data_IF_403176218547
#
_entry.id   IF_403176218547
#
_cell.length_a   1.000
_cell.length_b   1.000
_cell.length_c   1.000
_cell.angle_alpha   90.00
_cell.angle_beta   90.00
_cell.angle_gamma   90.00
#
_symmetry.space_group_name_H-M   'P 1'
#
loop_
_entity.id
_entity.type
_entity.pdbx_description
1 polymer ?
#
# COMPACT_ATOMS: atom_id res chain seq x y z
N UNK A 1 57.70 -30.15 -44.10
CA UNK A 1 56.62 -29.26 -43.81
C UNK A 1 55.72 -28.83 -45.58
N UNK A 2 55.18 -30.32 -45.36
CA UNK A 2 53.71 -30.20 -46.58
C UNK A 2 52.91 -30.53 -46.48
N UNK A 3 51.66 -30.18 -47.29
CA UNK A 3 50.58 -29.65 -46.54
C UNK A 3 49.20 -30.46 -46.79
N UNK A 4 48.66 -30.56 -46.02
CA UNK A 4 47.54 -31.98 -46.08
C UNK A 4 46.16 -31.57 -46.16
N UNK A 5 45.98 -31.89 -47.60
CA UNK A 5 44.26 -31.58 -48.09
C UNK A 5 43.13 -31.93 -46.97
N UNK A 6 42.85 -30.56 -47.04
CA UNK A 6 41.73 -29.99 -46.67
C UNK A 6 40.71 -30.72 -47.19
N UNK A 7 39.63 -32.09 -46.40
CA UNK A 7 38.80 -32.66 -47.20
C UNK A 7 37.58 -31.88 -46.83
N UNK A 8 36.71 -31.61 -47.46
CA UNK A 8 35.12 -31.08 -47.33
C UNK A 8 34.08 -32.31 -46.62
N UNK A 9 33.33 -31.99 -46.64
CA UNK A 9 32.24 -32.37 -46.61
C UNK A 9 31.74 -33.86 -45.48
N UNK A 10 31.67 -33.41 -44.18
CA UNK A 10 30.58 -34.10 -43.35
C UNK A 10 29.81 -32.92 -42.84
N UNK A 11 28.93 -32.67 -43.68
CA UNK A 11 27.75 -31.65 -42.74
C UNK A 11 26.37 -32.30 -43.41
N UNK A 12 26.29 -33.88 -42.76
CA UNK A 12 25.20 -34.49 -42.91
C UNK A 12 25.23 -35.52 -41.98
N UNK A 13 24.52 -34.54 -40.61
CA UNK A 13 24.02 -35.04 -39.38
C UNK A 13 22.85 -34.61 -38.67
N UNK A 14 22.61 -33.15 -39.14
CA UNK A 14 21.48 -33.15 -38.83
C UNK A 14 20.27 -34.52 -39.11
N UNK A 15 19.89 -35.09 -37.89
CA UNK A 15 18.76 -35.65 -37.93
C UNK A 15 17.59 -34.42 -38.15
N UNK A 16 17.14 -34.53 -39.72
CA UNK A 16 15.74 -33.78 -40.15
C UNK A 16 15.21 -34.26 -39.09
N UNK A 17 14.63 -33.39 -37.67
CA UNK A 17 13.18 -33.64 -37.18
C UNK A 17 12.18 -33.87 -38.22
N UNK A 18 11.81 -35.32 -38.63
CA UNK A 18 10.36 -35.31 -39.32
C UNK A 18 9.68 -34.57 -38.71
N UNK A 19 9.15 -33.28 -39.82
CA UNK A 19 8.20 -32.34 -39.45
C UNK A 19 6.96 -33.17 -39.22
N UNK A 20 6.50 -33.76 -38.30
CA UNK A 20 5.41 -34.20 -38.05
C UNK A 20 4.88 -33.58 -37.00
N UNK A 21 3.87 -32.97 -37.35
CA UNK A 21 2.51 -31.97 -36.65
C UNK A 21 2.99 -32.43 -35.20
N UNK A 22 3.50 -31.16 -34.84
CA UNK A 22 4.04 -31.27 -33.28
C UNK A 22 2.62 -30.06 -33.08
N UNK A 23 1.51 -30.62 -33.04
CA UNK A 23 0.14 -29.86 -32.09
C UNK A 23 0.74 -30.54 -30.35
N UNK A 24 0.48 -29.21 -29.91
CA UNK A 24 0.54 -29.52 -28.27
C UNK A 24 -0.68 -29.96 -27.89
N UNK A 25 0.41 -31.63 -27.74
CA UNK A 25 -0.24 -32.77 -27.08
C UNK A 25 -1.04 -32.61 -25.90
N UNK A 26 -1.90 -32.11 -25.06
CA UNK A 26 -2.49 -31.72 -23.80
C UNK A 26 -2.46 -32.82 -23.18
N UNK A 27 -2.36 -33.72 -23.15
CA UNK A 27 -2.74 -34.87 -22.64
C UNK A 27 -1.23 -35.38 -22.47
N UNK A 28 -0.34 -34.80 -22.71
CA UNK A 28 1.45 -35.27 -22.43
C UNK A 28 1.86 -34.30 -21.51
N UNK A 29 1.26 -33.11 -21.76
CA UNK A 29 1.53 -31.88 -20.82
C UNK A 29 0.66 -32.01 -19.31
N UNK A 30 -0.13 -32.46 -19.63
CA UNK A 30 -0.56 -33.23 -18.11
C UNK A 30 -0.01 -34.53 -17.18
N UNK A 31 -0.03 -35.13 -18.32
CA UNK A 31 0.78 -36.79 -17.24
C UNK A 31 2.36 -35.82 -16.99
N UNK A 32 2.93 -34.98 -17.57
CA UNK A 32 4.31 -33.98 -17.06
C UNK A 32 3.94 -33.65 -16.09
N UNK A 33 2.69 -32.85 -15.70
CA UNK A 33 2.24 -32.10 -14.85
C UNK A 33 2.17 -32.88 -13.17
N UNK A 34 1.33 -34.03 -14.15
CA UNK A 34 1.22 -35.20 -13.06
C UNK A 34 2.04 -36.23 -12.18
N UNK A 35 3.35 -36.43 -13.30
CA UNK A 35 4.76 -37.04 -12.68
C UNK A 35 5.79 -35.86 -11.90
N UNK A 36 5.28 -34.85 -12.15
CA UNK A 36 6.32 -33.44 -11.10
C UNK A 36 5.22 -33.23 -10.14
N UNK A 37 4.32 -34.10 -9.93
CA UNK A 37 2.93 -33.06 -8.62
C UNK A 37 3.72 -32.74 -7.43
N UNK A 38 4.77 -33.89 -7.22
CA UNK A 38 5.68 -33.66 -6.03
C UNK A 38 6.95 -32.25 -5.74
N UNK A 39 7.02 -31.59 -6.79
CA UNK A 39 8.01 -31.06 -7.41
C UNK A 39 7.13 -29.21 -7.58
N UNK A 40 6.04 -29.39 -8.03
CA UNK A 40 4.94 -28.40 -8.02
C UNK A 40 4.53 -28.04 -6.78
N UNK A 41 3.72 -29.26 -5.78
CA UNK A 41 3.59 -28.93 -3.95
C UNK A 41 4.87 -28.45 -3.27
N UNK A 42 5.89 -28.90 -3.68
CA UNK A 42 7.22 -28.52 -3.14
C UNK A 42 7.46 -27.57 -3.16
N UNK A 43 7.76 -26.68 -4.57
CA UNK A 43 8.03 -25.68 -4.58
C UNK A 43 6.81 -24.05 -4.38
N UNK A 44 5.32 -24.87 -4.27
CA UNK A 44 4.12 -23.97 -3.83
C UNK A 44 4.60 -23.77 -2.44
N UNK A 45 4.82 -24.59 -1.86
CA UNK A 45 4.81 -24.74 -0.34
C UNK A 45 5.90 -23.87 -0.04
N UNK A 46 6.86 -24.17 -0.11
CA UNK A 46 8.36 -22.52 -0.38
C UNK A 46 7.61 -21.51 -0.81
N UNK A 47 7.53 -21.20 -1.62
CA UNK A 47 6.85 -19.84 -1.73
C UNK A 47 5.83 -19.54 -0.66
N UNK A 48 4.86 -20.34 -0.15
CA UNK A 48 3.60 -20.11 0.73
C UNK A 48 4.37 -20.07 2.47
N UNK A 49 5.28 -20.97 2.35
CA UNK A 49 5.90 -20.70 3.93
C UNK A 49 6.59 -19.06 3.74
N UNK A 50 7.76 -18.56 2.90
CA UNK A 50 8.25 -17.17 2.28
C UNK A 50 7.02 -16.16 2.82
N UNK A 51 5.84 -16.25 2.07
CA UNK A 51 4.60 -15.27 1.97
C UNK A 51 4.24 -15.34 3.56
N UNK A 52 3.89 -16.54 4.26
CA UNK A 52 3.54 -16.42 5.69
C UNK A 52 4.43 -15.38 6.25
N UNK A 53 5.91 -16.38 6.42
CA UNK A 53 6.96 -15.26 6.38
C UNK A 53 6.87 -13.66 6.83
N UNK A 54 7.05 -13.53 5.36
CA UNK A 54 6.93 -11.94 4.72
C UNK A 54 5.68 -11.53 5.28
N UNK A 55 4.43 -11.96 5.43
CA UNK A 55 3.24 -11.70 6.36
C UNK A 55 3.68 -11.36 7.45
N UNK A 56 4.17 -11.80 8.41
CA UNK A 56 4.46 -11.10 9.88
C UNK A 56 5.25 -10.31 10.26
N UNK A 57 6.47 -9.89 9.26
CA UNK A 57 7.26 -8.82 8.83
C UNK A 57 6.17 -7.43 8.28
N UNK A 58 5.67 -7.49 7.65
CA UNK A 58 4.53 -6.75 6.82
C UNK A 58 4.24 -5.88 8.43
N UNK A 59 4.14 -4.61 9.07
CA UNK A 59 3.93 -4.14 10.13
C UNK A 59 2.17 -3.60 9.72
N UNK A 60 1.38 -3.84 10.39
CA UNK A 60 -0.34 -3.89 10.16
C UNK A 60 -0.21 -2.33 10.35
N UNK A 61 -0.66 -1.85 8.91
CA UNK A 61 -1.11 0.14 9.04
C UNK A 61 -2.22 -0.24 8.74
N UNK A 62 -3.05 0.71 10.10
CA UNK A 62 -4.46 1.19 10.06
C UNK A 62 -4.43 2.44 9.63
N UNK A 63 -5.23 2.70 8.98
CA UNK A 63 -5.59 4.31 8.34
C UNK A 63 -7.12 4.80 8.45
N UNK A 64 -7.15 5.44 9.93
CA UNK A 64 -8.41 6.43 10.38
C UNK A 64 -8.50 7.47 9.23
N UNK A 65 -9.80 8.10 8.60
CA UNK A 65 -10.17 9.40 7.73
C UNK A 65 -11.46 9.79 8.70
N UNK A 66 -11.62 11.29 8.99
CA UNK A 66 -12.39 12.15 8.95
C UNK A 66 -12.94 13.22 8.45
N UNK A 67 -14.04 13.46 8.20
CA UNK A 67 -14.45 14.50 7.45
C UNK A 67 -14.71 15.78 8.05
N UNK A 68 -14.19 16.63 8.39
CA UNK A 68 -14.45 17.68 9.24
C UNK A 68 -15.40 19.04 7.85
N UNK A 69 -16.96 19.65 8.67
CA UNK A 69 -17.45 20.79 8.33
C UNK A 69 -17.26 21.74 8.85
N UNK A 70 -17.67 23.01 8.52
CA UNK A 70 -17.79 23.97 9.45
C UNK A 70 -18.96 23.87 10.37
N UNK A 71 -19.16 24.45 11.43
CA UNK A 71 -19.98 24.76 12.83
C UNK A 71 -21.36 24.70 12.04
N UNK A 72 -22.12 24.49 12.95
CA UNK A 72 -23.79 24.16 11.84
C UNK A 72 -24.19 25.38 12.94
N UNK A 73 -25.38 26.44 12.44
CA UNK A 73 -26.04 27.61 13.57
C UNK A 73 -25.89 27.00 14.73
N UNK A 74 -26.90 25.67 14.72
CA UNK A 74 -27.20 25.79 15.93
C UNK A 74 -26.51 25.40 17.28
N UNK A 75 -25.14 24.64 16.61
CA UNK A 75 -23.85 24.77 17.82
C UNK A 75 -23.18 25.94 17.91
N UNK A 76 -23.25 26.74 16.69
CA UNK A 76 -23.08 28.50 16.84
C UNK A 76 -23.84 29.66 18.02
N UNK A 77 -25.14 28.91 18.20
CA UNK A 77 -25.87 29.60 18.71
C UNK A 77 -25.82 29.96 20.33
N UNK A 78 -25.07 29.16 20.67
CA UNK A 78 -24.86 29.29 22.36
C UNK A 78 -23.44 30.86 22.17
N UNK A 79 -22.57 30.40 21.41
CA UNK A 79 -21.01 31.30 21.39
C UNK A 79 -21.64 32.75 20.93
N UNK A 80 -22.86 33.08 19.99
CA UNK A 80 -23.78 34.18 19.21
C UNK A 80 -24.65 34.55 20.32
N UNK A 81 -24.54 33.99 22.00
CA UNK A 81 -25.39 34.53 23.00
C UNK A 81 -24.42 35.27 24.07
N UNK A 82 -22.97 34.86 24.35
CA UNK A 82 -21.98 35.16 24.65
C UNK A 82 -21.68 36.26 23.63
N UNK A 83 -21.29 36.33 22.70
CA UNK A 83 -20.80 37.57 21.93
C UNK A 83 -21.85 38.94 21.87
N UNK A 84 -23.16 38.56 21.69
CA UNK A 84 -23.93 39.48 22.26
C UNK A 84 -24.16 40.38 23.29
N UNK A 85 -23.92 39.53 24.18
CA UNK A 85 -23.94 40.06 26.11
C UNK A 85 -22.25 41.16 26.08
N UNK A 86 -21.40 40.42 25.12
CA UNK A 86 -20.17 41.61 25.39
C UNK A 86 -20.63 42.38 24.55
N UNK A 87 -20.94 42.31 23.05
CA UNK A 87 -21.67 43.53 22.45
C UNK A 87 -22.33 44.39 23.21
N UNK A 88 -23.15 44.14 23.80
CA UNK A 88 -23.96 44.95 24.42
C UNK A 88 -23.06 46.26 25.54
N UNK A 89 -21.93 45.21 26.11
CA UNK A 89 -21.20 45.81 27.52
C UNK A 89 -19.96 46.33 26.46
N UNK A 90 -20.38 47.04 25.03
CA UNK A 90 -19.43 47.76 24.46
C UNK A 90 -18.45 47.08 23.78
N UNK A 91 -18.04 45.76 23.61
CA UNK A 91 -16.82 44.97 22.99
C UNK A 91 -17.14 44.40 21.79
N UNK A 92 -16.54 44.84 20.92
CA UNK A 92 -16.69 44.35 19.56
C UNK A 92 -16.38 43.43 19.10
N UNK A 93 -16.55 41.91 18.40
CA UNK A 93 -16.21 41.07 17.78
C UNK A 93 -16.13 41.03 16.41
N UNK A 94 -15.59 40.50 16.16
CA UNK A 94 -15.68 40.44 14.23
C UNK A 94 -15.66 38.54 14.57
N UNK A 95 -16.66 37.46 14.63
CA UNK A 95 -15.64 36.19 14.44
C UNK A 95 -17.08 35.59 14.12
N UNK A 96 -16.47 35.01 12.49
CA UNK A 96 -17.64 34.37 11.85
C UNK A 96 -17.10 32.76 12.16
N UNK A 97 -18.10 32.00 11.48
CA UNK A 97 -18.11 30.55 11.47
C UNK A 97 -17.04 30.08 10.41
N UNK A 98 -17.01 30.25 9.35
CA UNK A 98 -15.65 30.20 8.07
C UNK A 98 -14.32 30.44 9.09
N UNK A 99 -14.44 31.76 9.88
CA UNK A 99 -13.24 32.16 10.12
C UNK A 99 -12.47 31.35 11.09
N UNK A 100 -13.44 30.89 11.98
CA UNK A 100 -13.37 30.08 13.24
C UNK A 100 -12.79 28.59 12.50
N UNK A 101 -13.81 28.24 11.46
CA UNK A 101 -13.31 26.82 10.64
C UNK A 101 -12.19 26.64 10.35
N UNK A 102 -11.68 27.65 9.81
CA UNK A 102 -10.21 28.27 9.04
C UNK A 102 -9.20 28.32 9.97
N UNK A 103 -9.53 28.88 11.42
CA UNK A 103 -8.26 28.58 12.05
C UNK A 103 -8.22 27.07 12.80
N UNK A 104 -9.07 26.69 12.81
CA UNK A 104 -8.98 25.31 13.15
C UNK A 104 -8.29 24.33 12.06
N UNK A 105 -8.80 24.34 10.97
CA UNK A 105 -7.54 23.61 10.34
C UNK A 105 -6.06 23.94 10.00
N UNK A 106 -5.96 25.43 10.41
CA UNK A 106 -4.37 26.09 10.71
C UNK A 106 -3.90 25.41 11.81
N UNK A 107 -4.69 25.32 12.82
CA UNK A 107 -3.98 24.70 14.16
C UNK A 107 -4.05 23.32 14.24
N UNK A 108 -4.90 22.47 13.62
CA UNK A 108 -4.81 21.02 12.95
C UNK A 108 -3.30 20.60 12.43
N UNK A 109 -3.43 21.75 11.06
CA UNK A 109 -2.22 21.61 10.35
C UNK A 109 -0.70 21.57 11.18
N UNK A 110 -1.05 22.23 11.94
CA UNK A 110 0.45 23.24 13.00
C UNK A 110 1.11 21.52 12.92
N UNK A 111 2.71 21.89 13.11
CA UNK A 111 3.23 20.57 13.45
C UNK A 111 3.10 20.96 15.01
N UNK A 112 3.12 22.35 15.91
CA UNK A 112 3.89 22.06 16.69
C UNK A 112 2.28 22.03 18.22
N UNK A 113 1.19 22.15 17.18
CA UNK A 113 -0.23 21.51 17.64
C UNK A 113 -0.06 20.03 18.18
N UNK A 114 0.42 19.19 17.10
CA UNK A 114 0.47 18.12 16.93
C UNK A 114 1.50 17.10 17.55
N UNK A 115 2.77 18.17 17.84
CA UNK A 115 3.64 17.96 18.98
C UNK A 115 3.34 18.13 20.15
N UNK A 116 2.61 19.05 20.96
CA UNK A 116 1.93 19.28 21.80
C UNK A 116 0.86 17.79 22.24
N UNK A 117 0.04 17.66 21.04
CA UNK A 117 -0.75 16.25 21.59
C UNK A 117 -0.18 14.99 21.65
N UNK A 118 0.45 14.99 20.73
CA UNK A 118 1.94 13.24 20.64
C UNK A 118 2.33 13.29 22.23
N UNK A 119 3.15 14.35 22.55
CA UNK A 119 3.70 14.61 24.07
C UNK A 119 3.14 14.67 25.56
N UNK A 120 1.39 14.92 25.24
CA UNK A 120 0.93 15.13 26.22
C UNK A 120 -0.12 13.89 26.33
N UNK A 121 -0.65 13.00 25.42
CA UNK A 121 -1.46 11.77 24.98
C UNK A 121 -0.57 10.91 25.79
N UNK A 122 -1.38 10.53 27.06
CA UNK A 122 -0.88 9.15 27.38
C UNK A 122 -1.12 7.72 26.50
N UNK A 123 -1.96 7.74 25.85
CA UNK A 123 -1.89 6.44 24.76
C UNK A 123 -0.93 6.39 24.19
N UNK A 124 -0.63 7.79 23.13
CA UNK A 124 0.34 7.49 22.34
C UNK A 124 2.07 7.53 22.46
N UNK A 125 1.86 7.95 24.08
CA UNK A 125 3.30 7.62 25.09
C UNK A 125 3.37 6.45 24.87
N UNK A 126 2.67 5.44 25.41
CA UNK A 126 2.29 3.88 25.61
C UNK A 126 2.69 3.29 24.31
N UNK A 127 2.52 3.77 23.32
CA UNK A 127 2.46 3.40 21.47
C UNK A 127 4.10 3.09 21.66
N UNK A 128 4.89 4.16 22.28
CA UNK A 128 6.15 4.58 21.56
C UNK A 128 7.14 3.97 22.38
N UNK A 129 7.06 3.28 23.71
CA UNK A 129 7.65 2.55 24.41
C UNK A 129 7.84 0.88 24.09
#
# INVERSE_FOLDING_TARGET
MNIKKISDERFSDYNMLTHSNKEIDLFDLIYVLWTAKTKIVGVALFFACIGFLISFILPQKWTSSAVVTPAEPVQWSELNKELASLHVLGVDFDINRDSAFNLFIKKFQSVNSLNEYMRSSPYVIEMVK
#
